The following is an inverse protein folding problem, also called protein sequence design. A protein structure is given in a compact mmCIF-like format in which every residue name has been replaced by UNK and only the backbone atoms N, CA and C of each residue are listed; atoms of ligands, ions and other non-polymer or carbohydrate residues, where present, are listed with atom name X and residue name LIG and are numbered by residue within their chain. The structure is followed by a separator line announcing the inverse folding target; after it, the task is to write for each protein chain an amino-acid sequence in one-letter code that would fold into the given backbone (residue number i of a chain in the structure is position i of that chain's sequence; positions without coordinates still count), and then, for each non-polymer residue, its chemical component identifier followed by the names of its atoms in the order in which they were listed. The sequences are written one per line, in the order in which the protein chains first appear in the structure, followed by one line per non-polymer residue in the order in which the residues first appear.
data_IF_825638356822
#
_entry.id   IF_825638356822
#
_cell.length_a   1.000
_cell.length_b   1.000
_cell.length_c   1.000
_cell.angle_alpha   90.00
_cell.angle_beta   90.00
_cell.angle_gamma   90.00
#
_symmetry.space_group_name_H-M   'P 1'
#
loop_
_entity.id
_entity.type
_entity.pdbx_description
1 polymer ?
#
# COMPACT_ATOMS: atom_id res chain seq x y z
N UNK A 1 -32.56 41.71 -4.14
CA UNK A 1 -31.83 41.42 -4.93
C UNK A 1 -31.03 40.52 -4.63
N UNK A 2 -31.32 39.11 -4.81
CA UNK A 2 -31.05 37.79 -4.09
C UNK A 2 -29.62 37.03 -4.89
N UNK A 3 -28.50 37.44 -4.25
CA UNK A 3 -27.41 37.22 -4.96
C UNK A 3 -27.08 35.30 -4.48
N UNK A 4 -27.40 34.12 -5.77
CA UNK A 4 -27.27 33.29 -5.77
C UNK A 4 -25.62 33.14 -5.57
N UNK A 5 -24.98 32.63 -4.67
CA UNK A 5 -23.32 32.13 -4.59
C UNK A 5 -23.46 30.49 -4.62
N UNK A 6 -23.40 30.73 -6.31
CA UNK A 6 -23.02 28.95 -6.85
C UNK A 6 -21.56 28.75 -6.39
N UNK A 7 -21.43 27.76 -5.52
CA UNK A 7 -20.45 26.76 -5.27
C UNK A 7 -19.63 26.13 -5.84
N UNK A 8 -18.52 25.93 -7.14
CA UNK A 8 -18.36 25.35 -7.94
C UNK A 8 -17.29 24.39 -6.72
N UNK A 9 -17.85 23.16 -6.50
CA UNK A 9 -17.36 22.30 -6.23
C UNK A 9 -16.34 21.50 -7.37
N UNK A 10 -15.12 21.96 -7.38
CA UNK A 10 -14.40 21.68 -8.13
C UNK A 10 -13.49 19.96 -7.16
N UNK A 11 -14.50 18.68 -8.12
CA UNK A 11 -14.10 17.45 -7.54
C UNK A 11 -12.39 17.23 -8.06
N UNK A 12 -11.51 17.47 -7.25
CA UNK A 12 -10.14 16.98 -7.88
C UNK A 12 -10.33 15.27 -7.27
N UNK A 13 -9.49 15.00 -8.73
CA UNK A 13 -9.76 13.12 -9.17
C UNK A 13 -8.65 12.87 -7.90
N UNK A 14 -8.73 12.55 -6.94
CA UNK A 14 -7.58 12.14 -5.99
C UNK A 14 -7.46 10.47 -6.99
N UNK A 15 -6.42 10.30 -6.97
CA UNK A 15 -5.86 8.75 -7.62
C UNK A 15 -5.91 7.76 -5.76
N UNK A 16 -6.98 7.58 -5.82
CA UNK A 16 -7.08 7.17 -4.30
C UNK A 16 -6.33 5.68 -4.24
N UNK A 17 -5.32 5.69 -3.45
CA UNK A 17 -4.57 4.58 -2.54
C UNK A 17 -5.82 3.17 -2.17
N UNK A 18 -5.59 2.55 -2.97
CA UNK A 18 -6.94 1.28 -2.28
C UNK A 18 -5.98 0.67 -0.92
N UNK A 19 -6.70 0.16 -0.42
CA UNK A 19 -6.38 -1.13 0.76
C UNK A 19 -7.40 -2.17 0.80
N UNK A 20 -7.19 -3.24 0.79
CA UNK A 20 -7.85 -4.51 0.64
C UNK A 20 -7.35 -5.49 1.87
N UNK A 21 -8.36 -5.51 3.04
CA UNK A 21 -7.24 -6.85 3.99
C UNK A 21 -8.19 -7.86 3.70
N UNK A 22 -7.98 -8.82 4.12
CA UNK A 22 -8.44 -9.74 4.23
C UNK A 22 -7.67 -10.80 5.79
N UNK A 23 -8.22 -12.07 6.11
CA UNK A 23 -7.93 -12.05 7.13
C UNK A 23 -8.77 -13.29 7.62
N UNK A 24 -8.31 -14.49 9.03
CA UNK A 24 -8.69 -15.78 8.80
C UNK A 24 -9.43 -15.16 10.18
N UNK A 25 -10.75 -15.46 10.01
CA UNK A 25 -12.35 -15.26 11.04
C UNK A 25 -12.20 -16.16 12.26
N UNK A 26 -11.62 -17.42 12.22
CA UNK A 26 -10.97 -17.96 13.02
C UNK A 26 -9.65 -17.86 14.35
N UNK A 27 -9.17 -16.73 13.39
CA UNK A 27 -8.00 -16.39 14.58
C UNK A 27 -8.12 -15.31 15.42
N UNK A 28 -7.36 -16.04 16.69
CA UNK A 28 -7.36 -15.16 17.85
C UNK A 28 -6.84 -14.57 17.70
N UNK A 29 -7.03 -13.39 17.08
CA UNK A 29 -5.79 -11.92 17.16
C UNK A 29 -5.50 -11.68 18.61
N UNK A 30 -6.36 -11.90 19.43
CA UNK A 30 -5.76 -11.07 20.72
C UNK A 30 -5.02 -12.12 21.62
N UNK A 31 -4.04 -13.38 20.81
CA UNK A 31 -3.11 -14.05 21.67
C UNK A 31 -1.78 -13.54 21.06
N UNK A 32 -1.96 -12.95 19.97
CA UNK A 32 -0.89 -11.99 19.30
C UNK A 32 0.22 -10.88 19.54
N UNK A 33 1.07 -11.18 20.51
CA UNK A 33 1.50 -10.05 21.55
C UNK A 33 2.79 -9.67 20.50
N UNK A 34 3.59 -10.84 19.80
CA UNK A 34 5.10 -10.31 19.30
C UNK A 34 4.80 -10.69 17.87
N UNK A 35 6.00 -9.72 16.81
CA UNK A 35 5.88 -10.05 15.72
C UNK A 35 7.42 -10.12 15.50
N UNK A 36 7.90 -10.58 14.47
CA UNK A 36 9.34 -10.89 13.85
C UNK A 36 9.28 -10.27 12.15
N UNK A 37 10.08 -9.63 11.50
CA UNK A 37 9.82 -9.34 10.14
C UNK A 37 10.73 -10.36 9.71
N UNK A 38 10.18 -11.44 8.75
CA UNK A 38 11.47 -12.54 8.20
C UNK A 38 11.71 -12.40 6.65
N UNK A 39 11.02 -12.26 6.20
CA UNK A 39 11.35 -12.13 4.45
C UNK A 39 10.41 -10.93 4.08
N UNK A 40 11.21 -9.86 3.12
CA UNK A 40 10.54 -9.04 1.99
C UNK A 40 11.46 -9.55 0.78
N UNK A 41 9.99 -9.60 0.20
CA UNK A 41 10.59 -9.66 -2.05
C UNK A 41 9.91 -8.49 -2.20
N UNK A 42 11.04 -8.59 -3.42
CA UNK A 42 10.91 -6.95 -4.23
C UNK A 42 10.61 -7.58 -5.49
N UNK A 43 9.71 -7.44 -6.30
CA UNK A 43 8.84 -7.32 -7.91
C UNK A 43 8.59 -6.29 -8.58
N UNK A 44 10.30 -5.91 -8.60
CA UNK A 44 10.58 -4.37 -9.88
C UNK A 44 11.86 -4.63 -10.10
N UNK A 45 11.33 -4.38 -11.84
CA UNK A 45 12.94 -4.09 -12.59
C UNK A 45 13.66 -2.84 -12.12
N UNK A 46 12.56 -1.91 -11.57
CA UNK A 46 13.17 -0.34 -11.34
C UNK A 46 14.13 -0.78 -10.53
N UNK A 47 15.62 -0.25 -10.69
CA UNK A 47 16.51 -0.05 -9.63
C UNK A 47 16.19 1.34 -8.55
N UNK A 48 15.61 2.15 -8.49
CA UNK A 48 15.21 2.90 -7.47
C UNK A 48 14.30 2.04 -6.74
N UNK A 49 13.77 1.79 -7.36
CA UNK A 49 12.14 0.83 -5.90
C UNK A 49 12.51 -0.46 -5.57
N UNK A 50 13.73 -1.06 -6.06
CA UNK A 50 14.73 -2.34 -5.78
C UNK A 50 15.56 -1.73 -5.19
N UNK A 51 15.86 -1.72 -4.20
CA UNK A 51 16.31 -1.02 -3.26
C UNK A 51 16.90 -1.51 -1.72
N UNK A 52 18.41 -1.33 -1.50
CA UNK A 52 18.15 -2.06 0.26
C UNK A 52 17.79 -0.82 1.04
N UNK A 53 17.23 0.38 0.60
CA UNK A 53 17.26 1.56 1.47
C UNK A 53 15.58 1.09 1.62
N UNK A 54 14.83 0.86 0.47
CA UNK A 54 13.53 1.53 0.65
C UNK A 54 12.93 -0.15 1.29
N UNK A 55 13.89 -1.49 1.44
CA UNK A 55 13.89 -2.40 1.61
C UNK A 55 13.47 -2.01 3.32
N UNK A 56 15.00 -1.38 4.07
CA UNK A 56 15.00 -1.30 5.30
C UNK A 56 14.04 0.19 5.84
N UNK A 57 13.78 1.04 4.98
CA UNK A 57 12.34 1.62 5.24
C UNK A 57 11.02 0.90 5.08
N UNK A 58 10.43 -0.01 4.33
CA UNK A 58 9.10 -0.55 4.24
C UNK A 58 9.34 -1.24 5.86
N UNK A 59 10.67 -2.10 6.16
CA UNK A 59 10.73 -3.15 7.33
C UNK A 59 10.52 -1.88 8.61
N UNK A 60 11.26 -0.80 8.58
CA UNK A 60 10.98 -0.22 9.62
C UNK A 60 9.60 0.65 10.02
N UNK A 61 8.89 1.42 8.81
CA UNK A 61 7.75 1.28 8.76
C UNK A 61 6.63 0.07 9.10
N UNK A 62 6.67 -1.13 8.88
CA UNK A 62 5.97 -1.94 9.76
C UNK A 62 6.11 -2.01 11.09
N UNK A 63 7.43 -2.18 11.65
CA UNK A 63 8.09 -2.26 12.91
C UNK A 63 6.81 -1.04 13.95
N UNK A 64 7.08 -0.18 13.37
CA UNK A 64 6.76 1.44 13.11
C UNK A 64 5.45 1.21 13.84
N UNK A 65 4.75 1.00 13.15
CA UNK A 65 3.47 0.91 13.19
C UNK A 65 3.04 -0.27 13.94
N UNK A 66 3.48 -1.67 14.12
CA UNK A 66 2.45 -2.67 14.56
C UNK A 66 3.24 -2.43 16.31
N UNK A 67 4.41 -2.01 16.39
CA UNK A 67 4.96 -1.70 18.27
C UNK A 67 3.89 -0.56 17.98
N UNK A 68 3.49 0.47 17.28
CA UNK A 68 2.36 1.30 17.67
C UNK A 68 1.03 1.27 17.96
N UNK A 69 0.68 -0.70 17.69
CA UNK A 69 -0.55 -1.32 18.48
C UNK A 69 -0.28 -2.26 19.57
N UNK A 70 1.17 -2.25 19.94
CA UNK A 70 0.98 -2.74 21.45
C UNK A 70 1.73 -3.56 21.25
N UNK A 71 1.87 -4.20 20.06
CA UNK A 71 3.16 -5.20 19.97
C UNK A 71 4.21 -4.94 20.10
N UNK A 72 5.09 -6.53 20.42
CA UNK A 72 6.75 -6.12 20.70
C UNK A 72 7.53 -6.94 19.70
N UNK A 73 8.58 -5.82 19.21
CA UNK A 73 9.07 -6.42 17.85
C UNK A 73 10.26 -7.70 18.31
N UNK A 74 10.92 -8.91 18.24
CA UNK A 74 11.58 -9.54 18.00
C UNK A 74 12.55 -9.83 16.81
N UNK A 75 13.92 -9.36 17.52
CA UNK A 75 14.71 -9.34 16.55
C UNK A 75 15.56 -10.57 16.47
N UNK A 76 16.30 -10.94 15.09
CA UNK A 76 17.16 -12.44 15.35
C UNK A 76 16.22 -13.12 14.92
N UNK A 77 16.71 -14.40 15.29
CA UNK A 77 15.85 -16.01 15.22
C UNK A 77 15.13 -16.44 16.12
N UNK A 78 15.05 -15.68 16.91
CA UNK A 78 13.62 -15.81 18.11
C UNK A 78 12.32 -16.40 17.83
N UNK A 79 11.71 -16.84 18.80
CA UNK A 79 10.27 -17.41 18.40
C UNK A 79 9.43 -15.91 18.46
N UNK A 80 8.14 -15.84 18.09
CA UNK A 80 7.71 -14.54 17.39
C UNK A 80 6.12 -14.60 17.43
N UNK A 81 4.94 -14.27 18.31
CA UNK A 81 3.90 -14.74 17.51
C UNK A 81 2.72 -14.69 16.47
N UNK A 82 3.35 -13.85 15.78
CA UNK A 82 3.66 -13.96 14.24
C UNK A 82 5.09 -13.48 13.36
N UNK A 83 5.15 -14.31 12.36
CA UNK A 83 5.96 -13.69 11.58
C UNK A 83 5.22 -12.87 10.12
N UNK A 84 6.02 -11.44 10.46
CA UNK A 84 5.41 -10.68 9.16
C UNK A 84 6.33 -11.04 7.42
N UNK A 85 5.76 -11.11 6.79
CA UNK A 85 6.39 -11.24 5.08
C UNK A 85 5.56 -10.08 4.63
N UNK A 86 6.47 -9.63 3.64
CA UNK A 86 6.15 -8.48 2.41
C UNK A 86 6.35 -8.89 0.82
N UNK A 87 5.77 -8.44 0.23
CA UNK A 87 6.58 -8.35 -1.02
C UNK A 87 5.81 -6.65 -1.79
N UNK A 88 6.85 -6.10 -1.90
CA UNK A 88 6.90 -4.68 -3.33
C UNK A 88 6.80 -5.41 -3.98
N UNK A 89 5.70 -4.51 -5.30
CA UNK A 89 6.07 -4.78 -6.30
C UNK A 89 5.66 -3.45 -7.35
N UNK A 90 6.15 -2.98 -8.14
CA UNK A 90 5.97 -2.04 -8.98
C UNK A 90 6.32 -2.18 -10.98
N UNK A 91 4.97 -1.94 -11.51
CA UNK A 91 4.90 -2.05 -12.78
C UNK A 91 4.78 -0.39 -13.67
N UNK A 92 5.20 -0.43 -14.36
CA UNK A 92 4.73 0.40 -15.64
C UNK A 92 3.60 0.22 -16.51
N UNK A 93 3.12 1.33 -17.05
CA UNK A 93 1.91 0.94 -17.68
C UNK A 93 1.44 2.37 -18.56
N UNK A 94 0.64 2.66 -19.92
CA UNK A 94 0.34 3.49 -20.60
C UNK A 94 -1.38 3.28 -20.26
N UNK A 95 -1.29 4.62 -20.15
CA UNK A 95 -3.34 4.76 -20.05
C UNK A 95 -3.41 5.51 -21.30
N UNK A 96 -4.06 5.21 -22.27
CA UNK A 96 -5.02 5.95 -23.32
C UNK A 96 -5.91 7.11 -22.35
N UNK A 97 -5.77 8.67 -22.42
CA UNK A 97 -6.87 9.11 -22.07
C UNK A 97 -7.27 10.01 -23.45
N UNK A 98 -8.45 10.72 -23.27
CA UNK A 98 -9.19 11.04 -24.32
C UNK A 98 -9.58 12.35 -23.77
N UNK A 99 -9.36 13.47 -24.71
CA UNK A 99 -9.39 14.93 -23.61
C UNK A 99 -10.38 15.40 -25.50
N UNK A 100 -10.90 16.40 -25.31
CA UNK A 100 -11.79 17.53 -26.49
C UNK A 100 -11.10 18.37 -26.92
N UNK A 101 -10.91 18.09 -27.85
CA UNK A 101 -9.64 19.14 -28.98
C UNK A 101 -10.41 19.40 -30.17
N UNK A 102 -10.01 20.72 -31.12
CA UNK A 102 -10.54 21.15 -31.87
C UNK A 102 -11.01 22.74 -31.16
N UNK A 103 -11.74 23.05 -32.08
CA UNK A 103 -12.60 24.32 -32.86
C UNK A 103 -14.11 24.02 -32.09
N UNK A 104 -14.40 24.39 -30.49
CA UNK A 104 -15.46 24.03 -30.12
C UNK A 104 -15.69 23.29 -29.17
N UNK A 105 -14.09 22.37 -29.20
CA UNK A 105 -14.39 20.97 -28.68
C UNK A 105 -15.14 19.55 -29.53
N UNK A 106 -14.97 20.12 -31.34
CA UNK A 106 -15.66 18.55 -31.84
C UNK A 106 -14.75 17.43 -32.42
N UNK A 107 -13.91 17.93 -31.70
CA UNK A 107 -12.82 16.55 -31.96
C UNK A 107 -12.35 16.18 -30.26
N UNK A 108 -11.78 14.60 -30.93
CA UNK A 108 -11.00 13.67 -29.75
C UNK A 108 -9.80 13.76 -30.10
N UNK A 109 -8.54 13.79 -29.03
CA UNK A 109 -7.68 13.55 -28.98
C UNK A 109 -7.20 12.83 -28.13
N UNK A 110 -6.21 11.15 -28.28
CA UNK A 110 -5.90 10.11 -27.56
C UNK A 110 -4.60 10.67 -26.85
N UNK A 111 -4.44 10.60 -25.86
CA UNK A 111 -3.12 11.38 -25.55
C UNK A 111 -2.33 9.77 -24.53
N UNK A 112 -1.02 9.14 -24.86
CA UNK A 112 -1.09 8.03 -24.13
C UNK A 112 -0.09 8.39 -22.88
N UNK A 113 -0.64 8.92 -21.65
CA UNK A 113 0.05 8.48 -20.23
C UNK A 113 0.61 7.80 -19.75
N UNK A 114 2.30 8.06 -19.93
CA UNK A 114 2.88 6.90 -18.53
C UNK A 114 2.43 7.11 -17.25
N UNK A 115 2.16 5.45 -16.66
CA UNK A 115 1.95 5.46 -15.60
C UNK A 115 2.97 4.58 -14.33
N UNK A 116 2.70 4.55 -13.23
CA UNK A 116 3.98 3.46 -12.20
C UNK A 116 2.75 3.24 -11.32
N UNK A 117 2.59 1.92 -11.10
CA UNK A 117 1.61 1.14 -10.20
C UNK A 117 2.62 0.75 -9.36
N UNK A 118 2.27 0.80 -8.05
CA UNK A 118 2.80 0.21 -7.02
C UNK A 118 1.96 -0.48 -5.88
N UNK A 119 2.74 -2.01 -5.94
CA UNK A 119 1.53 -2.59 -4.92
C UNK A 119 2.97 -3.49 -3.81
N UNK A 120 2.33 -2.91 -2.33
CA UNK A 120 2.57 -3.92 -1.20
C UNK A 120 1.48 -4.43 -0.71
N UNK A 121 2.02 -5.67 -0.31
CA UNK A 121 1.13 -7.03 0.21
C UNK A 121 2.33 -7.05 1.72
N UNK A 122 1.48 -7.40 2.70
CA UNK A 122 1.89 -7.37 4.01
C UNK A 122 1.06 -8.65 4.60
N UNK A 123 1.60 -9.68 4.78
CA UNK A 123 1.26 -10.97 5.64
C UNK A 123 1.71 -11.26 6.86
N UNK A 124 0.38 -11.23 7.59
CA UNK A 124 0.97 -11.81 8.98
C UNK A 124 0.62 -13.57 9.01
N UNK A 125 1.59 -14.37 9.23
CA UNK A 125 1.46 -15.82 9.67
C UNK A 125 1.75 -15.89 11.32
N UNK A 126 1.22 -16.98 11.75
CA UNK A 126 1.12 -17.50 12.65
C UNK A 126 2.21 -18.72 12.60
N UNK A 127 3.46 -18.73 13.40
CA UNK A 127 4.80 -19.65 12.68
C UNK A 127 4.24 -21.02 13.31
N UNK A 128 3.35 -21.36 14.09
CA UNK A 128 3.02 -22.46 14.53
C UNK A 128 2.39 -23.64 13.79
N UNK A 129 1.33 -22.72 12.81
CA UNK A 129 0.66 -23.33 12.40
C UNK A 129 0.92 -23.02 10.65
N UNK A 130 2.01 -22.18 10.56
CA UNK A 130 2.27 -21.90 9.52
C UNK A 130 1.18 -20.92 8.17
N UNK A 131 0.41 -20.88 8.94
CA UNK A 131 -1.24 -19.83 8.67
C UNK A 131 -0.98 -18.66 8.43
N UNK A 132 -1.65 -18.18 7.25
CA UNK A 132 -1.99 -16.95 6.67
C UNK A 132 -2.97 -16.13 7.85
N UNK A 133 -3.23 -15.42 9.00
CA UNK A 133 -4.36 -15.43 9.58
C UNK A 133 -4.61 -14.08 9.03
N UNK A 134 -4.20 -12.94 8.46
CA UNK A 134 -4.43 -11.39 8.24
C UNK A 134 -3.18 -11.08 7.16
N UNK A 135 -3.65 -10.86 5.72
CA UNK A 135 -3.00 -9.81 4.88
C UNK A 135 -3.96 -8.56 4.42
N UNK A 136 -2.82 -7.70 4.15
CA UNK A 136 -3.03 -6.43 3.18
C UNK A 136 -2.58 -6.39 2.39
N UNK A 137 -3.10 -5.73 0.73
CA UNK A 137 -2.87 -5.40 0.14
C UNK A 137 -3.45 -3.74 -0.46
N UNK A 138 -2.04 -3.06 -0.23
CA UNK A 138 -2.00 -1.80 -0.97
C UNK A 138 -1.12 -1.43 -2.32
N UNK A 139 -2.30 -0.70 -2.81
CA UNK A 139 -1.63 0.10 -4.22
C UNK A 139 -2.06 1.44 -4.55
N UNK A 140 -1.10 1.76 -5.39
CA UNK A 140 -1.04 2.83 -5.35
C UNK A 140 -0.59 3.36 -7.09
N UNK A 141 -1.60 4.18 -7.55
CA UNK A 141 -1.12 4.58 -9.37
C UNK A 141 -0.29 5.83 -8.51
N UNK A 142 0.58 6.38 -9.41
CA UNK A 142 1.34 7.39 -10.01
C UNK A 142 1.76 7.80 -11.32
N UNK A 143 2.19 8.98 -11.20
CA UNK A 143 2.82 9.15 -13.13
C UNK A 143 4.28 8.43 -13.18
N UNK A 144 5.13 8.47 -11.82
CA UNK A 144 6.40 7.80 -12.20
C UNK A 144 6.63 6.88 -10.74
N UNK A 145 7.92 6.43 -10.84
CA UNK A 145 8.92 5.22 -9.53
C UNK A 145 8.67 6.57 -8.68
N UNK A 146 9.00 7.75 -8.49
CA UNK A 146 9.56 8.19 -7.81
C UNK A 146 8.64 8.70 -6.81
N UNK A 147 6.94 9.31 -7.47
CA UNK A 147 5.77 9.41 -6.66
C UNK A 147 5.39 8.17 -5.96
N UNK A 148 5.21 6.77 -6.34
CA UNK A 148 5.81 5.66 -5.66
C UNK A 148 5.97 5.11 -4.55
N UNK A 149 7.80 5.44 -4.66
CA UNK A 149 8.46 5.39 -3.03
C UNK A 149 8.19 6.29 -2.58
N UNK A 150 7.74 7.98 -3.00
CA UNK A 150 7.02 8.64 -1.66
C UNK A 150 5.38 8.43 -1.05
N UNK A 151 5.11 7.29 -1.64
CA UNK A 151 4.00 6.64 -0.76
C UNK A 151 4.28 5.42 -0.34
N UNK A 152 5.30 5.02 0.30
CA UNK A 152 5.11 3.99 0.41
C UNK A 152 5.15 3.45 2.03
N UNK A 153 5.11 4.54 3.17
CA UNK A 153 4.90 5.03 4.55
C UNK A 153 3.11 4.71 4.53
N UNK A 154 2.62 5.64 3.87
CA UNK A 154 1.48 5.71 3.24
C UNK A 154 1.15 4.98 3.51
N UNK A 155 1.21 3.67 2.29
CA UNK A 155 1.07 1.77 2.05
C UNK A 155 1.38 1.27 2.92
N UNK A 156 2.27 1.54 3.89
CA UNK A 156 2.22 1.03 4.94
C UNK A 156 1.33 1.30 6.22
N UNK A 157 1.25 2.40 6.82
CA UNK A 157 0.30 2.83 7.70
C UNK A 157 -0.89 2.57 7.19
N UNK A 158 -1.34 2.83 6.12
CA UNK A 158 -2.78 2.56 5.59
C UNK A 158 -3.28 0.64 5.77
N UNK A 159 -2.26 0.11 5.65
CA UNK A 159 -2.60 -1.47 5.64
C UNK A 159 -2.61 -1.64 7.25
N UNK A 160 -1.97 -1.41 7.56
CA UNK A 160 -1.55 -1.71 9.24
C UNK A 160 -2.71 -1.15 10.42
N UNK A 161 -3.16 0.08 9.65
CA UNK A 161 -4.09 0.73 10.46
C UNK A 161 -5.58 -0.24 10.45
N UNK A 162 -5.68 -1.39 9.61
CA UNK A 162 -6.58 -2.30 10.08
C UNK A 162 -6.53 -3.60 10.99
N UNK A 163 -5.10 -3.94 11.32
CA UNK A 163 -5.12 -4.47 11.89
C UNK A 163 -4.99 -4.44 13.62
N UNK A 164 -5.53 -4.88 14.30
CA UNK A 164 -6.00 -6.54 14.41
C UNK A 164 -7.75 -5.94 13.97
N UNK A 165 -7.92 -6.68 12.85
CA UNK A 165 -9.24 -6.58 12.18
C UNK A 165 -10.46 -6.74 13.36
N UNK A 166 -11.55 -5.37 13.26
CA UNK A 166 -12.50 -5.54 14.13
C UNK A 166 -13.60 -6.20 13.99
N UNK A 167 -13.84 -7.38 14.95
CA UNK A 167 -14.97 -8.07 15.18
C UNK A 167 -16.32 -7.79 14.27
#
# INVERSE_FOLDING_TARGET
MRILLVALLASTGAFAQKVSVEFDPAAMFAKYHSFAIREGEFNTRNPRLNSELVKKRIEADIARDLTARGMVPVTGPGPADLNVHYTFGAARGVRPEAYPAGWRGWGTVVVREPFAEGTLVIDLRDPTTHSLVWRAIATVEKSDALKVEGKIDDMVRKSLKKYPPKP
#
